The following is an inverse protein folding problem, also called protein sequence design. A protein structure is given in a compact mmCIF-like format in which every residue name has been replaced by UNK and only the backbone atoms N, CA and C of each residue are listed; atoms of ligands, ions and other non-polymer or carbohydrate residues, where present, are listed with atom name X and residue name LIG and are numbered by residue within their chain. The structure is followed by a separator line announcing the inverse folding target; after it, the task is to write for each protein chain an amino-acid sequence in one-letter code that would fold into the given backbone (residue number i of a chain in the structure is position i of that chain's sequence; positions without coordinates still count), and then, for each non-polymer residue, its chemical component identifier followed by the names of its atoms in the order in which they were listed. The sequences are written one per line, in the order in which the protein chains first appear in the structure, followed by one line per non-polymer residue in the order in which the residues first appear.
data_IF_087924581490
#
_entry.id   IF_087924581490
#
_cell.length_a   1.000
_cell.length_b   1.000
_cell.length_c   1.000
_cell.angle_alpha   90.00
_cell.angle_beta   90.00
_cell.angle_gamma   90.00
#
_symmetry.space_group_name_H-M   'P 1'
#
loop_
_entity.id
_entity.type
_entity.pdbx_description
1 polymer ?
#
# COMPACT_ATOMS: atom_id res chain seq x y z
N UNK A 1 15.86 17.47 18.34
CA UNK A 1 16.14 15.79 16.76
C UNK A 1 13.93 15.83 16.92
N UNK A 2 13.28 16.76 16.68
CA UNK A 2 12.04 16.26 16.75
C UNK A 2 10.60 16.75 16.34
N UNK A 3 11.84 18.16 15.26
CA UNK A 3 10.89 18.49 14.28
C UNK A 3 10.36 17.66 12.76
N UNK A 4 11.63 17.15 12.66
CA UNK A 4 11.56 16.47 11.13
C UNK A 4 10.31 14.86 11.07
N UNK A 5 10.39 14.81 12.48
CA UNK A 5 9.26 13.48 12.62
C UNK A 5 7.83 14.05 12.55
N UNK A 6 7.39 15.05 13.60
CA UNK A 6 5.93 15.82 13.50
C UNK A 6 5.84 16.09 11.76
N UNK A 7 6.55 16.47 10.98
CA UNK A 7 6.43 17.11 10.01
C UNK A 7 6.05 15.89 8.79
N UNK A 8 6.71 14.70 8.85
CA UNK A 8 6.27 13.55 8.29
C UNK A 8 5.17 12.59 8.94
N UNK A 9 4.52 12.91 10.04
CA UNK A 9 3.48 12.30 10.62
C UNK A 9 1.96 12.92 10.33
N UNK A 10 2.26 14.34 9.72
CA UNK A 10 1.19 15.48 9.70
C UNK A 10 1.53 14.75 7.81
N UNK A 11 2.41 14.66 7.24
CA UNK A 11 1.74 14.61 6.32
C UNK A 11 1.01 12.89 6.24
N UNK A 12 1.52 12.30 7.03
CA UNK A 12 0.44 11.05 7.00
C UNK A 12 -0.78 11.08 7.51
N UNK A 13 -1.11 12.01 8.26
CA UNK A 13 -2.77 12.14 8.12
C UNK A 13 -3.50 12.76 7.18
N UNK A 14 -2.85 13.46 6.36
CA UNK A 14 -3.25 14.31 5.01
C UNK A 14 -3.25 13.02 4.61
N UNK A 15 -2.61 12.06 4.07
CA UNK A 15 -2.36 11.45 3.20
C UNK A 15 -3.71 10.24 3.84
N UNK A 16 -4.01 10.43 4.92
CA UNK A 16 -4.67 8.80 5.60
C UNK A 16 -6.15 9.27 5.37
N UNK A 17 -6.31 11.13 5.83
CA UNK A 17 -7.49 11.39 5.53
C UNK A 17 -8.24 11.37 3.89
N UNK A 18 -7.17 12.10 2.93
CA UNK A 18 -7.16 11.92 1.41
C UNK A 18 -7.38 10.23 0.83
N UNK A 19 -6.72 9.10 1.42
CA UNK A 19 -6.84 7.91 1.24
C UNK A 19 -8.60 7.37 1.98
N UNK A 20 -9.07 7.88 2.91
CA UNK A 20 -10.48 7.48 3.89
C UNK A 20 -11.56 8.47 2.88
N UNK A 21 -11.29 9.92 2.54
CA UNK A 21 -11.92 10.06 1.61
C UNK A 21 -11.94 9.72 0.15
N UNK A 22 -10.98 9.44 -0.51
CA UNK A 22 -11.26 8.69 -1.97
C UNK A 22 -11.58 7.50 -1.92
N UNK A 23 -11.72 6.59 -0.80
CA UNK A 23 -12.17 4.82 -0.20
C UNK A 23 -13.84 5.62 -0.21
N UNK A 24 -14.02 6.65 0.65
CA UNK A 24 -15.24 6.52 0.95
C UNK A 24 -16.40 7.16 -0.56
N UNK A 25 -15.36 8.20 -1.37
CA UNK A 25 -16.33 9.08 -2.17
C UNK A 25 -16.07 8.96 -3.99
N UNK A 26 -15.48 7.19 -3.85
CA UNK A 26 -15.02 6.93 -5.33
C UNK A 26 -15.86 5.80 -4.89
N UNK A 27 -15.54 5.18 -4.00
CA UNK A 27 -15.73 3.59 -3.02
C UNK A 27 -15.26 2.84 -3.68
N UNK A 28 -15.18 1.55 -3.38
CA UNK A 28 -15.47 0.59 -3.53
C UNK A 28 -16.34 0.31 -4.57
N UNK A 29 -16.74 1.01 -5.57
CA UNK A 29 -18.30 0.71 -6.03
C UNK A 29 -18.24 -0.30 -7.17
N UNK A 30 -17.20 -0.87 -7.03
CA UNK A 30 -17.73 -2.01 -7.85
C UNK A 30 -17.37 -3.14 -7.19
N UNK A 31 -18.86 -3.37 -6.34
CA UNK A 31 -18.75 -4.61 -5.75
C UNK A 31 -17.62 -5.67 -5.67
N UNK A 32 -17.37 -5.89 -4.45
CA UNK A 32 -16.10 -6.67 -4.52
C UNK A 32 -15.46 -8.06 -5.59
N UNK A 33 -16.99 -8.55 -5.83
CA UNK A 33 -16.39 -9.96 -7.10
C UNK A 33 -16.48 -9.04 -8.45
N UNK A 34 -16.47 -8.23 -8.82
CA UNK A 34 -16.23 -7.44 -10.00
C UNK A 34 -14.95 -6.86 -10.30
N UNK A 35 -14.55 -6.25 -9.14
CA UNK A 35 -12.80 -6.15 -8.94
C UNK A 35 -12.31 -7.10 -9.48
N UNK A 36 -12.30 -8.55 -8.46
CA UNK A 36 -11.91 -9.34 -8.42
C UNK A 36 -12.23 -10.28 -9.70
N UNK A 37 -13.38 -9.87 -10.61
CA UNK A 37 -13.34 -10.40 -11.97
C UNK A 37 -12.47 -10.05 -13.18
N UNK A 38 -12.61 -8.66 -12.99
CA UNK A 38 -11.78 -7.94 -14.03
C UNK A 38 -10.11 -8.23 -13.86
N UNK A 39 -10.10 -7.96 -12.80
CA UNK A 39 -8.23 -8.49 -12.63
C UNK A 39 -8.04 -9.76 -12.67
N UNK A 40 -9.28 -10.84 -12.34
CA UNK A 40 -8.76 -12.14 -13.32
C UNK A 40 -8.72 -12.48 -14.75
N UNK A 41 -9.66 -11.53 -15.31
CA UNK A 41 -9.74 -11.32 -16.73
C UNK A 41 -8.21 -10.81 -17.46
N UNK A 42 -7.49 -9.69 -17.01
CA UNK A 42 -6.14 -9.31 -17.15
C UNK A 42 -4.82 -10.09 -16.97
N UNK A 43 -4.82 -10.44 -15.37
CA UNK A 43 -3.60 -10.96 -14.87
C UNK A 43 -4.10 -12.12 -13.94
N UNK A 44 -5.04 -13.28 -14.44
CA UNK A 44 -5.26 -14.47 -14.12
C UNK A 44 -5.17 -15.02 -12.58
N UNK A 45 -4.26 -15.52 -12.44
CA UNK A 45 -4.49 -15.93 -10.84
C UNK A 45 -3.63 -15.27 -10.09
N UNK A 46 -3.07 -14.09 -10.37
CA UNK A 46 -2.65 -12.94 -10.02
C UNK A 46 -3.96 -11.96 -8.97
N UNK A 47 -5.39 -12.30 -9.65
CA UNK A 47 -6.46 -12.01 -9.05
C UNK A 47 -6.63 -12.42 -7.25
N UNK A 48 -6.00 -13.96 -6.91
CA UNK A 48 -5.81 -13.89 -5.59
C UNK A 48 -4.87 -13.32 -4.55
N UNK A 49 -4.09 -12.63 -5.29
CA UNK A 49 -3.28 -11.11 -4.04
C UNK A 49 -4.29 -10.43 -3.47
N UNK A 50 -5.20 -9.96 -4.58
CA UNK A 50 -6.54 -8.96 -3.82
C UNK A 50 -7.22 -9.73 -2.88
N UNK A 51 -7.26 -10.73 -2.82
CA UNK A 51 -7.89 -11.66 -1.46
C UNK A 51 -6.55 -11.53 -0.40
N UNK A 52 -5.59 -11.54 -0.57
CA UNK A 52 -4.40 -11.69 0.51
C UNK A 52 -4.66 -10.87 1.81
N UNK A 53 -5.03 -11.12 2.41
CA UNK A 53 -4.87 -10.46 3.86
C UNK A 53 -3.53 -10.03 4.52
N UNK A 54 -3.78 -9.15 4.61
CA UNK A 54 -2.23 -8.02 4.62
C UNK A 54 -2.13 -7.55 6.23
N UNK A 55 -1.38 -8.53 6.77
CA UNK A 55 -1.21 -7.48 8.62
C UNK A 55 -0.92 -6.00 8.77
N UNK A 56 -2.16 -5.70 9.21
CA UNK A 56 -1.42 -4.15 9.69
C UNK A 56 -0.29 -3.88 10.02
N UNK A 57 -0.09 -4.36 11.14
CA UNK A 57 1.11 -4.28 12.30
C UNK A 57 2.70 -5.05 10.93
N UNK A 58 2.35 -5.54 10.37
CA UNK A 58 3.20 -6.14 9.23
C UNK A 58 3.73 -5.11 8.45
N UNK A 59 2.66 -4.59 7.59
CA UNK A 59 2.82 -3.60 7.16
C UNK A 59 3.19 -2.26 7.61
N UNK A 60 2.58 -1.66 8.62
CA UNK A 60 3.33 -0.43 9.56
C UNK A 60 4.77 -0.70 10.09
N UNK A 61 5.24 -2.26 10.20
CA UNK A 61 6.48 -2.32 10.64
C UNK A 61 7.59 -2.25 8.77
N UNK A 62 7.15 -2.83 7.55
CA UNK A 62 7.52 -2.84 6.43
C UNK A 62 7.63 -1.25 5.98
N UNK A 63 6.68 -0.20 6.48
CA UNK A 63 6.58 1.08 6.20
C UNK A 63 7.86 1.91 6.50
N UNK A 64 8.62 1.57 7.64
CA UNK A 64 10.03 1.75 8.06
C UNK A 64 11.34 1.89 7.26
N UNK A 65 10.87 0.89 6.23
CA UNK A 65 12.19 0.31 5.48
C UNK A 65 11.59 1.02 4.00
N UNK A 66 10.76 1.63 3.76
CA UNK A 66 10.31 2.17 2.36
C UNK A 66 11.90 2.97 2.29
N UNK A 67 12.14 3.02 0.62
CA UNK A 67 13.31 4.21 0.56
C UNK A 67 12.74 4.94 -0.48
N UNK A 68 12.45 6.07 -0.65
CA UNK A 68 11.98 6.84 -1.55
C UNK A 68 13.32 7.20 -2.97
N UNK A 69 14.35 6.85 -2.53
CA UNK A 69 15.12 7.37 -3.75
C UNK A 69 15.38 5.71 -4.74
N UNK A 70 14.54 4.82 -4.14
CA UNK A 70 14.38 3.23 -5.27
C UNK A 70 13.09 3.24 -5.38
N UNK A 71 12.27 4.09 -4.87
CA UNK A 71 10.89 3.41 -4.53
C UNK A 71 10.23 1.65 -4.48
N UNK A 72 11.23 1.38 -3.40
CA UNK A 72 11.08 0.06 -2.75
C UNK A 72 11.77 -0.28 -1.38
N UNK A 73 11.45 -1.04 -0.83
CA UNK A 73 11.49 -1.54 0.22
C UNK A 73 12.70 -2.21 0.50
N UNK A 74 13.82 -1.62 1.73
CA UNK A 74 14.92 -2.06 1.46
C UNK A 74 15.67 -2.28 3.08
N UNK A 75 15.88 -3.91 3.45
CA UNK A 75 16.55 -4.12 4.18
C UNK A 75 18.17 -4.32 4.32
N UNK A 76 18.52 -3.48 5.13
CA UNK A 76 19.88 -3.11 5.15
C UNK A 76 20.42 -2.73 3.45
N UNK A 77 21.25 -3.17 3.23
CA UNK A 77 21.67 -3.60 1.43
C UNK A 77 21.15 -4.66 1.03
N UNK A 78 19.74 -4.96 1.00
CA UNK A 78 18.94 -5.88 0.23
C UNK A 78 17.71 -4.99 -0.07
N UNK A 79 17.68 -4.88 -1.41
CA UNK A 79 16.04 -4.62 -2.04
C UNK A 79 15.12 -6.24 -1.99
N UNK A 80 14.14 -5.80 -1.45
CA UNK A 80 12.76 -6.73 -1.46
C UNK A 80 11.95 -6.44 -2.93
N UNK A 81 12.31 -5.42 -3.98
CA UNK A 81 12.05 -6.24 -5.39
C UNK A 81 11.77 -7.14 -6.15
N UNK A 82 10.35 -7.75 -5.72
CA UNK A 82 10.55 -9.69 -6.57
C UNK A 82 11.49 -9.36 -8.19
N UNK A 83 12.38 -9.99 -8.06
CA UNK A 83 13.38 -10.25 -9.46
C UNK A 83 12.42 -10.92 -10.04
N UNK A 84 11.14 -10.21 -10.80
CA UNK A 84 10.20 -11.32 -11.64
C UNK A 84 11.59 -12.47 -12.59
#
# INVERSE_FOLDING_TARGET
MEKGFLDRVEDNAVVRTWVEMTQYGKGDSLAEGYVSELFYLNYGDLSYLLDMKVDKRLFQALTQFWNPAYSCFTFGNVDLLPTI
#
